data_IF_324257987635
#
_entry.id   IF_324257987635
#
_cell.length_a   1.000
_cell.length_b   1.000
_cell.length_c   1.000
_cell.angle_alpha   90.00
_cell.angle_beta   90.00
_cell.angle_gamma   90.00
#
_symmetry.space_group_name_H-M   'P 1'
#
loop_
_entity.id
_entity.type
_entity.pdbx_description
1 polymer ?
#
# COMPACT_ATOMS: atom_id res chain seq x y z
N UNK A 1 9.82 -16.73 -9.69
CA UNK A 1 11.11 -15.72 -9.61
C UNK A 1 10.90 -14.15 -8.67
N UNK A 2 10.67 -13.99 -7.85
CA UNK A 2 10.20 -13.10 -7.08
C UNK A 2 10.61 -11.54 -7.35
N UNK A 3 10.11 -10.86 -7.81
CA UNK A 3 10.11 -9.54 -8.27
C UNK A 3 10.25 -8.33 -7.32
N UNK A 4 11.18 -7.37 -7.06
CA UNK A 4 11.15 -6.49 -5.91
C UNK A 4 10.37 -5.66 -6.40
N UNK A 5 8.84 -4.98 -6.03
CA UNK A 5 8.56 -3.57 -7.06
C UNK A 5 8.33 -2.52 -6.10
N UNK A 6 9.39 -1.76 -6.76
CA UNK A 6 9.94 -0.67 -6.21
C UNK A 6 9.18 0.49 -6.90
N UNK A 7 8.91 0.66 -8.24
CA UNK A 7 8.10 1.55 -9.25
C UNK A 7 6.82 1.41 -8.27
N UNK A 8 5.68 1.28 -7.51
CA UNK A 8 4.86 1.13 -6.60
C UNK A 8 5.37 2.37 -5.57
N UNK A 9 6.61 2.71 -5.11
CA UNK A 9 7.66 3.80 -4.32
C UNK A 9 7.44 3.01 -2.80
N UNK A 10 6.75 1.88 -2.70
CA UNK A 10 7.42 1.06 -1.83
C UNK A 10 8.77 0.23 -1.67
N UNK A 11 8.95 -0.04 -0.56
CA UNK A 11 10.44 -0.73 -0.65
C UNK A 11 10.21 -2.39 -0.05
N UNK A 12 8.63 -2.49 0.39
CA UNK A 12 8.33 -3.79 1.31
C UNK A 12 7.11 -4.69 0.16
N UNK A 13 7.00 -3.97 -1.22
CA UNK A 13 5.87 -5.18 -1.92
C UNK A 13 6.75 -6.06 -2.65
N UNK A 14 6.81 -7.46 -2.89
CA UNK A 14 7.30 -8.84 -3.41
C UNK A 14 6.59 -9.08 -4.32
N UNK A 15 6.33 -9.69 -5.73
CA UNK A 15 5.58 -10.36 -6.75
C UNK A 15 6.66 -11.48 -7.04
N UNK A 16 5.63 -12.58 -6.86
CA UNK A 16 6.22 -13.46 -7.02
C UNK A 16 5.09 -14.08 -8.51
N UNK A 17 5.64 -14.60 -9.60
CA UNK A 17 4.74 -14.98 -11.13
C UNK A 17 5.00 -14.16 -11.84
N UNK A 18 5.89 -12.83 -11.68
CA UNK A 18 5.50 -11.94 -12.88
C UNK A 18 6.43 -12.70 -13.69
N UNK A 19 6.24 -11.81 -15.17
CA UNK A 19 7.10 -12.04 -16.60
C UNK A 19 8.44 -11.02 -16.18
N UNK A 20 9.51 -11.62 -16.33
CA UNK A 20 10.52 -10.62 -16.56
C UNK A 20 11.12 -11.10 -18.13
N UNK A 21 11.24 -10.12 -18.63
CA UNK A 21 11.75 -10.44 -20.26
C UNK A 21 13.34 -9.77 -20.19
N UNK A 22 14.48 -9.71 -21.02
CA UNK A 22 15.25 -9.14 -21.52
C UNK A 22 14.89 -8.33 -23.00
N UNK A 23 15.26 -6.83 -22.57
CA UNK A 23 15.30 -6.27 -23.82
C UNK A 23 16.54 -6.23 -25.04
N UNK A 24 16.64 -5.65 -25.79
CA UNK A 24 17.91 -6.12 -27.19
C UNK A 24 19.20 -5.19 -26.32
N UNK A 25 18.97 -4.51 -24.97
CA UNK A 25 20.19 -4.09 -24.31
C UNK A 25 19.98 -4.86 -23.47
N UNK A 26 19.63 -5.65 -23.22
CA UNK A 26 19.98 -6.60 -22.23
C UNK A 26 19.42 -6.16 -20.52
N UNK A 27 18.52 -5.25 -20.88
CA UNK A 27 18.04 -5.03 -19.27
C UNK A 27 16.81 -5.67 -19.00
N UNK A 28 16.40 -5.89 -17.76
CA UNK A 28 15.38 -6.90 -17.33
C UNK A 28 14.15 -6.15 -17.81
N UNK A 29 12.95 -6.40 -18.41
CA UNK A 29 11.59 -5.33 -18.26
C UNK A 29 10.47 -6.42 -18.19
N UNK A 30 9.99 -5.57 -16.66
CA UNK A 30 8.46 -6.52 -16.12
C UNK A 30 7.32 -6.22 -16.37
N UNK A 31 6.63 -6.74 -16.98
CA UNK A 31 5.00 -6.46 -17.83
C UNK A 31 4.05 -6.66 -16.71
N UNK A 32 3.78 -5.02 -16.17
CA UNK A 32 2.24 -5.46 -15.63
C UNK A 32 1.14 -5.42 -16.16
N UNK A 33 0.34 -6.20 -16.70
CA UNK A 33 -1.03 -6.28 -17.10
C UNK A 33 -1.78 -5.71 -17.17
N UNK A 34 -1.92 -5.63 -15.35
CA UNK A 34 -3.03 -5.45 -14.49
C UNK A 34 -3.00 -4.07 -13.39
N UNK A 35 -2.11 -3.17 -13.59
CA UNK A 35 -1.53 -2.06 -12.85
C UNK A 35 -2.57 -1.91 -11.77
N UNK A 36 -3.77 -1.46 -11.76
CA UNK A 36 -4.76 -0.98 -10.92
C UNK A 36 -5.08 -2.38 -10.17
N UNK A 37 -5.20 -3.13 -10.83
CA UNK A 37 -5.32 -4.63 -9.51
C UNK A 37 -4.44 -4.73 -8.96
N UNK A 38 -3.31 -4.98 -9.41
CA UNK A 38 -2.01 -4.70 -8.33
C UNK A 38 -2.29 -3.80 -7.42
N UNK A 39 -2.29 -2.87 -7.78
CA UNK A 39 -2.53 -0.99 -6.41
C UNK A 39 -3.40 -1.62 -5.74
N UNK A 40 -4.16 -2.16 -5.60
CA UNK A 40 -6.13 -2.51 -5.13
C UNK A 40 -5.01 -3.74 -4.55
N UNK A 41 -4.51 -4.53 -4.54
CA UNK A 41 -3.84 -5.60 -3.77
C UNK A 41 -2.23 -5.47 -2.78
N UNK A 42 -2.11 -4.41 -2.96
CA UNK A 42 -1.05 -4.10 -2.40
C UNK A 42 -1.73 -3.42 -1.40
N UNK A 43 -2.83 -2.18 -1.89
CA UNK A 43 -3.56 -1.04 -0.82
C UNK A 43 -4.51 -2.27 0.43
N UNK A 44 -4.59 -3.44 -0.07
CA UNK A 44 -5.51 -5.06 0.81
C UNK A 44 -4.19 -5.23 1.55
N UNK A 45 -3.18 -5.45 1.32
CA UNK A 45 -1.94 -5.91 2.08
C UNK A 45 -1.45 -4.85 3.34
N UNK A 46 -1.71 -3.45 2.64
CA UNK A 46 -1.11 -2.40 4.04
C UNK A 46 -3.07 -2.10 4.86
N UNK A 47 -3.61 -2.27 4.35
CA UNK A 47 -5.26 -1.84 5.33
C UNK A 47 -4.93 -3.31 6.20
N UNK A 48 -4.45 -4.53 5.85
CA UNK A 48 -4.39 -5.24 6.96
C UNK A 48 -3.37 -5.80 7.40
N UNK A 49 -2.26 -5.06 7.25
CA UNK A 49 -1.18 -4.92 8.43
C UNK A 49 -1.51 -5.47 9.51
N UNK A 50 -0.37 -6.12 10.46
CA UNK A 50 -0.73 -6.26 11.83
C UNK A 50 -0.76 -5.19 12.95
N UNK A 51 0.11 -4.13 12.35
CA UNK A 51 1.29 -2.89 13.00
C UNK A 51 0.61 -1.77 12.16
N UNK A 52 1.06 -0.47 12.69
CA UNK A 52 0.65 0.68 11.95
C UNK A 52 1.66 0.89 10.90
N UNK A 53 0.93 1.14 9.41
CA UNK A 53 1.60 1.65 7.98
C UNK A 53 3.06 2.35 8.43
N UNK A 54 3.65 2.28 7.36
CA UNK A 54 4.84 3.50 7.34
C UNK A 54 4.33 4.88 6.93
N UNK A 55 5.51 5.87 6.82
CA UNK A 55 5.16 7.04 6.16
C UNK A 55 5.05 7.31 4.11
N UNK A 56 5.81 5.69 3.55
CA UNK A 56 5.37 5.58 2.37
C UNK A 56 4.20 4.52 1.98
N UNK A 57 3.90 4.05 2.95
CA UNK A 57 2.80 3.28 2.72
C UNK A 57 1.52 4.57 2.89
N UNK A 58 1.25 5.14 3.91
CA UNK A 58 1.02 6.71 4.09
C UNK A 58 0.61 7.17 2.17
N UNK A 59 1.54 7.76 2.06
CA UNK A 59 1.75 8.49 0.78
C UNK A 59 1.43 7.25 -0.68
N UNK A 60 1.43 6.08 -0.48
CA UNK A 60 1.00 5.09 -1.23
C UNK A 60 -0.99 5.28 -1.36
N UNK A 61 -1.35 5.02 0.08
CA UNK A 61 -2.57 5.29 -0.10
C UNK A 61 -3.33 5.80 -0.43
N UNK A 62 -2.92 7.49 0.27
CA UNK A 62 -3.60 8.48 -0.10
C UNK A 62 -3.44 9.17 -1.88
N UNK A 63 -2.78 8.28 -2.40
CA UNK A 63 -1.88 8.64 -3.87
C UNK A 63 -3.52 8.08 -4.52
N UNK A 64 -3.17 6.47 -4.08
CA UNK A 64 -4.26 5.64 -4.61
C UNK A 64 -5.77 5.92 -4.50
N UNK A 65 -5.93 7.21 -3.01
CA UNK A 65 -6.88 7.62 -3.02
C UNK A 65 -7.07 8.66 -4.14
N UNK A 66 -6.12 9.15 -4.68
CA UNK A 66 -6.03 10.60 -5.50
C UNK A 66 -6.61 11.71 -4.81
N UNK A 67 -5.84 11.47 -3.22
CA UNK A 67 -6.17 12.73 -2.73
C UNK A 67 -4.71 13.67 -2.41
N UNK A 68 -4.66 14.76 -2.63
CA UNK A 68 -3.20 15.70 -2.23
C UNK A 68 -3.48 15.58 -0.10
N UNK A 69 -2.02 16.07 0.00
CA UNK A 69 -1.86 16.08 1.16
C UNK A 69 -2.93 17.43 2.40
N UNK A 70 -3.58 18.17 1.35
CA UNK A 70 -4.17 19.28 2.03
C UNK A 70 -5.92 18.18 2.61
N UNK A 71 -6.19 18.02 1.39
CA UNK A 71 -7.32 17.08 1.06
C UNK A 71 -7.38 15.97 2.37
N UNK A 72 -6.63 15.12 2.29
CA UNK A 72 -6.02 14.12 3.69
C UNK A 72 -6.67 15.10 4.52
N UNK A 73 -5.35 16.05 4.81
CA UNK A 73 -5.61 16.52 6.23
C UNK A 73 -6.43 17.22 7.25
N UNK A 74 -7.74 17.53 5.93
CA UNK A 74 -8.85 17.67 6.08
C UNK A 74 -9.79 16.93 6.47
N UNK A 75 -9.70 15.59 5.75
CA UNK A 75 -10.69 14.33 6.47
C UNK A 75 -10.01 14.09 7.90
N UNK A 76 -8.48 13.79 8.18
CA UNK A 76 -8.21 13.55 9.68
C UNK A 76 -8.29 14.21 10.83
N UNK A 77 -8.93 15.59 10.48
CA UNK A 77 -8.47 16.82 11.08
C UNK A 77 -7.26 17.27 11.47
N UNK A 78 -6.12 17.19 10.64
CA UNK A 78 -4.80 17.74 11.07
C UNK A 78 -4.32 19.10 10.10
N UNK A 79 -3.49 19.42 9.69
CA UNK A 79 -2.59 20.32 9.10
C UNK A 79 -1.87 19.63 8.22
N UNK A 80 -1.33 20.12 7.10
CA UNK A 80 -0.76 19.49 5.93
C UNK A 80 0.59 19.18 6.08
N UNK A 81 1.58 19.79 7.12
CA UNK A 81 2.50 20.08 7.48
C UNK A 81 2.53 18.69 8.58
N UNK A 82 1.66 18.15 9.18
CA UNK A 82 1.47 17.05 9.80
C UNK A 82 1.10 15.94 8.97
N UNK A 83 0.59 15.65 7.96
CA UNK A 83 0.67 14.57 6.61
C UNK A 83 1.81 14.46 6.20
N UNK A 84 2.83 15.37 5.53
CA UNK A 84 3.86 15.51 5.03
C UNK A 84 5.00 15.15 5.43
N UNK A 85 5.00 15.06 7.49
CA UNK A 85 5.92 14.90 8.56
C UNK A 85 5.72 13.35 8.58
N UNK A 86 4.75 12.91 8.34
CA UNK A 86 4.19 11.12 8.93
C UNK A 86 4.73 11.00 7.38
N UNK A 87 4.37 11.10 6.12
CA UNK A 87 4.87 10.34 4.72
C UNK A 87 6.68 10.08 4.68
N UNK A 88 6.72 11.06 5.70
CA UNK A 88 8.72 11.50 5.68
C UNK A 88 9.07 10.56 6.76
N UNK A 89 8.45 10.19 7.48
CA UNK A 89 8.62 9.60 9.05
C UNK A 89 9.22 10.00 9.85
N UNK A 90 8.83 11.44 10.02
CA UNK A 90 9.95 12.70 10.62
C UNK A 90 9.01 12.35 11.98
N UNK A 91 7.61 12.47 12.30
CA UNK A 91 7.18 12.10 13.30
C UNK A 91 6.11 10.86 13.02
N UNK A 92 5.96 10.79 14.52
CA UNK A 92 4.37 9.08 14.64
C UNK A 92 3.54 9.38 13.75
N UNK A 93 3.22 8.18 12.99
CA UNK A 93 1.80 9.05 12.92
C UNK A 93 0.94 8.73 13.68
N UNK A 94 -0.26 9.35 13.64
CA UNK A 94 -1.35 9.43 14.79
C UNK A 94 -2.45 7.89 14.66
N UNK A 95 -2.55 7.01 15.17
CA UNK A 95 -3.38 5.80 15.46
C UNK A 95 -4.68 5.85 14.94
N UNK A 96 -5.23 7.13 15.21
CA UNK A 96 -6.62 7.53 14.92
C UNK A 96 -6.82 7.72 13.67
N UNK A 97 -5.58 8.73 13.30
CA UNK A 97 -6.03 9.23 11.42
C UNK A 97 -5.41 7.82 11.06
N UNK A 98 -4.70 7.21 11.08
CA UNK A 98 -4.53 6.05 10.48
C UNK A 98 -5.64 5.18 10.48
N UNK A 99 -6.49 4.97 11.82
CA UNK A 99 -7.45 3.82 11.89
C UNK A 99 -8.18 4.78 10.78
N UNK A 100 -8.66 5.63 10.80
CA UNK A 100 -9.76 6.31 9.78
C UNK A 100 -9.24 6.29 8.52
N UNK A 101 -7.96 6.37 8.04
CA UNK A 101 -7.25 6.20 6.70
C UNK A 101 -7.49 4.78 6.15
N UNK A 102 -7.24 3.74 7.35
CA UNK A 102 -6.86 2.16 6.45
C UNK A 102 -9.20 2.04 5.68
N UNK A 103 -9.95 2.14 7.40
CA UNK A 103 -11.39 2.77 7.06
C UNK A 103 -12.04 3.17 5.03
N UNK A 104 -10.98 4.92 5.51
CA UNK A 104 -11.76 5.11 4.12
C UNK A 104 -10.76 4.41 2.77
N UNK A 105 -10.01 4.22 2.69
CA UNK A 105 -8.98 2.98 1.67
C UNK A 105 -10.20 1.93 1.69
N UNK A 106 -10.68 1.23 2.39
CA UNK A 106 -11.33 0.11 2.64
C UNK A 106 -12.45 0.34 1.28
N UNK A 107 -13.25 1.61 1.58
CA UNK A 107 -14.70 1.99 0.82
C UNK A 107 -14.11 2.52 -0.15
N UNK A 108 -13.22 3.50 -0.57
CA UNK A 108 -13.02 4.30 -1.97
C UNK A 108 -12.58 3.90 -2.45
N UNK A 109 -11.48 2.49 -2.33
CA UNK A 109 -10.78 1.61 -3.42
C UNK A 109 -11.67 0.28 -3.54
N UNK A 110 -12.86 0.18 -2.81
CA UNK A 110 -13.47 -0.91 -3.00
C UNK A 110 -13.01 -2.30 -2.24
N UNK A 111 -12.10 -2.35 -1.23
CA UNK A 111 -11.10 -3.55 -1.24
C UNK A 111 -11.99 -4.26 -0.77
N UNK A 112 -11.81 -5.69 -1.16
CA UNK A 112 -12.73 -6.77 -0.72
C UNK A 112 -12.15 -7.31 1.25
N UNK A 113 -12.49 -6.43 1.81
CA UNK A 113 -11.30 -6.71 3.14
C UNK A 113 -12.86 -6.59 4.03
N UNK A 114 -12.98 -7.78 4.80
CA UNK A 114 -13.97 -8.29 6.02
C UNK A 114 -13.42 -7.34 7.28
N UNK A 115 -13.08 -6.17 7.47
CA UNK A 115 -12.47 -6.28 9.11
C UNK A 115 -13.46 -4.60 9.36
N UNK A 116 -13.64 -5.00 10.97
CA UNK A 116 -14.18 -4.10 11.57
C UNK A 116 -12.88 -3.00 12.25
N UNK A 117 -14.06 -1.53 12.09
CA UNK A 117 -13.19 -0.78 12.55
C UNK A 117 -12.17 -0.82 14.01
N UNK A 118 -12.65 -1.47 15.01
CA UNK A 118 -12.47 -1.84 15.79
C UNK A 118 -10.94 -2.77 16.17
N UNK A 119 -11.31 -3.80 15.34
CA UNK A 119 -9.94 -4.46 14.64
C UNK A 119 -8.68 -3.48 13.65
N UNK A 120 -9.39 -2.30 13.16
CA UNK A 120 -8.24 -1.39 12.63
C UNK A 120 -7.40 -0.93 13.70
N UNK A 121 -8.25 0.04 14.60
CA UNK A 121 -8.11 0.20 15.49
C UNK A 121 -6.91 -0.02 16.40
N UNK A 122 -7.21 -1.44 16.51
CA UNK A 122 -5.90 -1.82 17.78
C UNK A 122 -4.28 -2.82 16.64
N UNK A 123 -5.09 -2.34 15.11
CA UNK A 123 -4.28 -2.41 14.46
C UNK A 123 -2.93 -1.68 14.39
N UNK A 124 -3.56 0.00 14.02
CA UNK A 124 -2.85 1.00 14.05
C UNK A 124 -1.91 1.63 15.05
N UNK A 125 -1.30 0.81 15.65
CA UNK A 125 0.33 0.60 16.88
C UNK A 125 1.29 1.03 15.80
N UNK A 126 1.47 2.08 16.32
CA UNK A 126 3.16 2.52 15.61
C UNK A 126 4.20 1.59 15.78
N UNK A 127 4.80 1.17 14.55
CA UNK A 127 6.31 -0.15 14.47
C UNK A 127 7.34 1.19 13.61
N UNK A 128 8.30 0.25 14.39
CA UNK A 128 9.78 0.34 12.87
C UNK A 128 9.33 -1.08 12.34
N UNK A 129 8.95 -1.76 12.58
CA UNK A 129 9.12 -3.06 12.08
C UNK A 129 8.71 -2.98 10.98
N UNK A 130 9.62 -2.96 9.73
CA UNK A 130 9.29 -3.50 8.11
C UNK A 130 7.87 -4.39 8.00
N UNK A 131 6.82 -4.62 7.24
CA UNK A 131 5.75 -5.33 7.07
C UNK A 131 5.83 -5.67 5.78
N UNK A 132 6.25 -6.91 5.11
CA UNK A 132 6.41 -7.11 3.97
C UNK A 132 4.51 -7.59 3.45
N UNK A 133 4.97 -7.35 2.24
CA UNK A 133 3.52 -7.07 1.32
C UNK A 133 3.88 -8.17 0.28
N UNK A 134 3.89 -9.71 0.62
CA UNK A 134 3.93 -10.55 -0.46
C UNK A 134 2.66 -11.03 -1.66
N UNK A 135 2.79 -10.97 -3.15
CA UNK A 135 1.71 -11.08 -4.10
C UNK A 135 2.72 -12.31 -5.24
N UNK A 136 1.51 -12.86 -5.23
CA UNK A 136 0.88 -13.73 -6.49
C UNK A 136 0.75 -13.52 -7.39
N UNK A 137 1.35 -13.04 -8.30
CA UNK A 137 0.92 -12.81 -10.16
C UNK A 137 0.62 -14.47 -10.72
N UNK A 138 -1.04 -14.23 -11.04
CA UNK A 138 -1.02 -15.42 -12.06
C UNK A 138 -1.26 -15.71 -13.21
N UNK A 139 -0.74 -16.07 -13.96
CA UNK A 139 -0.32 -16.28 -15.35
C UNK A 139 0.70 -14.75 -15.98
N UNK A 140 1.45 -14.47 -14.87
CA UNK A 140 2.57 -13.95 -15.09
C UNK A 140 1.57 -11.95 -14.98
N UNK A 141 0.56 -12.24 -14.48
CA UNK A 141 -0.29 -11.41 -13.86
C UNK A 141 -1.57 -11.04 -14.94
N UNK A 142 -1.84 -11.93 -15.80
CA UNK A 142 -2.80 -11.81 -16.91
C UNK A 142 -4.23 -12.18 -16.11
N UNK A 143 -4.13 -12.71 -15.35
CA UNK A 143 -5.23 -13.55 -14.86
C UNK A 143 -5.14 -13.21 -13.27
N UNK A 144 -4.64 -11.82 -12.96
CA UNK A 144 -4.60 -10.91 -11.69
C UNK A 144 -3.54 -11.51 -11.12
N UNK A 145 -4.05 -10.84 -9.46
CA UNK A 145 -3.22 -10.68 -8.22
C UNK A 145 -3.47 -11.09 -7.21
N UNK A 146 -2.73 -11.65 -5.86
CA UNK A 146 -3.79 -11.95 -4.95
C UNK A 146 -2.45 -11.82 -4.03
N UNK A 147 -2.56 -11.20 -2.68
CA UNK A 147 -1.69 -11.32 -0.99
C UNK A 147 -1.51 -12.83 -1.23
N UNK A 148 -0.07 -13.25 -1.13
CA UNK A 148 0.30 -14.68 -0.32
C UNK A 148 -0.32 -15.07 0.89
N UNK A 149 -0.54 -16.06 1.15
CA UNK A 149 -1.01 -17.04 2.73
C UNK A 149 0.45 -16.50 3.44
#
# INVERSE_FOLDING_TARGET
MVHHYTESGLDNVFIDGIRIERDDDGDDVVTVPAINELHRVIAEGIVLHGKGMSGAELRFLRTELGLTQAELAQLVHRDKQSIGRWERGEIEFDPTAETLIRQLAIEKLELDVEVGIGELSQRSVPTAETQPISIVARNGGKDGYALAA
#
